data_IF_838857153755
#
_entry.id   IF_838857153755
#
_cell.length_a   1.000
_cell.length_b   1.000
_cell.length_c   1.000
_cell.angle_alpha   90.00
_cell.angle_beta   90.00
_cell.angle_gamma   90.00
#
_symmetry.space_group_name_H-M   'P 1'
#
loop_
_entity.id
_entity.type
_entity.pdbx_description
1 polymer ?
#
# COMPACT_ATOMS: atom_id res chain seq x y z
N UNK A 1 -15.00 -2.08 19.93
CA UNK A 1 -16.15 -2.64 19.06
C UNK A 1 -15.81 -4.00 19.68
N UNK A 2 -17.23 -4.78 19.33
CA UNK A 2 -17.23 -5.93 20.13
C UNK A 2 -16.66 -6.75 18.93
N UNK A 3 -15.48 -7.72 19.27
CA UNK A 3 -14.58 -8.09 17.96
C UNK A 3 -15.40 -9.48 17.86
N UNK A 4 -14.78 -9.39 16.52
CA UNK A 4 -15.46 -9.73 15.69
C UNK A 4 -14.96 -11.55 15.03
N UNK A 5 -15.13 -12.26 16.05
CA UNK A 5 -14.40 -13.49 16.38
C UNK A 5 -15.28 -14.68 14.98
N UNK A 6 -14.43 -14.95 14.25
CA UNK A 6 -14.88 -16.26 12.94
C UNK A 6 -14.73 -17.30 14.20
N UNK A 7 -16.10 -17.90 13.81
CA UNK A 7 -16.17 -19.45 14.37
C UNK A 7 -15.79 -20.66 13.83
N UNK A 8 -14.96 -21.10 15.07
CA UNK A 8 -14.36 -22.54 14.79
C UNK A 8 -14.38 -24.06 13.78
N UNK A 9 -16.05 -24.03 13.46
CA UNK A 9 -16.71 -25.30 13.23
C UNK A 9 -16.16 -25.72 11.93
N UNK A 10 -15.43 -24.81 10.68
CA UNK A 10 -15.12 -25.36 9.78
C UNK A 10 -13.19 -24.56 10.26
N UNK A 11 -12.06 -24.76 10.66
CA UNK A 11 -11.21 -23.75 10.80
C UNK A 11 -10.57 -23.63 9.53
N UNK A 12 -11.16 -23.37 8.74
CA UNK A 12 -10.42 -23.20 7.16
C UNK A 12 -9.72 -22.55 6.81
N UNK A 13 -9.05 -21.42 7.73
CA UNK A 13 -8.25 -20.70 8.02
C UNK A 13 -6.55 -21.42 8.60
N UNK A 14 -7.13 -22.23 9.57
CA UNK A 14 -5.54 -23.14 10.27
C UNK A 14 -5.86 -24.17 9.12
N UNK A 15 -6.18 -25.01 8.43
CA UNK A 15 -6.53 -26.44 7.38
C UNK A 15 -5.75 -25.10 6.24
N UNK A 16 -5.94 -23.99 6.08
CA UNK A 16 -5.15 -23.35 5.04
C UNK A 16 -3.83 -23.18 5.40
N UNK A 17 -3.49 -22.46 6.59
CA UNK A 17 -2.08 -22.12 6.81
C UNK A 17 -1.27 -23.36 7.16
N UNK A 18 -1.87 -24.59 7.67
CA UNK A 18 -1.28 -25.68 7.52
C UNK A 18 -0.87 -26.32 6.28
N UNK A 19 -1.97 -25.78 5.67
CA UNK A 19 -1.46 -26.61 3.57
C UNK A 19 -0.38 -26.30 3.00
N UNK A 20 -0.49 -24.38 3.28
CA UNK A 20 1.02 -23.74 3.05
C UNK A 20 1.77 -23.88 3.34
N UNK A 21 2.22 -23.88 4.59
CA UNK A 21 2.90 -24.32 5.19
C UNK A 21 3.95 -25.65 4.92
N UNK A 22 3.08 -26.73 4.89
CA UNK A 22 3.26 -27.85 3.96
C UNK A 22 3.65 -27.96 2.92
N UNK A 23 3.25 -26.99 1.82
CA UNK A 23 3.94 -26.64 0.64
C UNK A 23 5.05 -26.06 0.62
N UNK A 24 5.51 -25.25 1.66
CA UNK A 24 7.03 -24.49 1.50
C UNK A 24 8.17 -25.54 2.46
N UNK A 25 7.28 -26.49 3.06
CA UNK A 25 8.73 -27.23 3.59
C UNK A 25 8.89 -28.53 2.47
N UNK A 26 7.18 -29.07 2.11
CA UNK A 26 7.82 -30.39 1.26
C UNK A 26 8.65 -29.97 -0.24
N UNK A 27 8.49 -28.35 -0.73
CA UNK A 27 8.92 -27.71 -1.87
C UNK A 27 10.64 -27.13 -1.37
N UNK A 28 10.72 -27.19 0.11
CA UNK A 28 11.74 -26.48 0.30
C UNK A 28 12.31 -25.57 0.18
N UNK A 29 11.11 -24.82 -0.48
CA UNK A 29 10.61 -23.77 -0.98
C UNK A 29 10.92 -22.50 0.33
N UNK A 30 11.82 -20.87 -0.03
CA UNK A 30 11.44 -19.99 0.89
C UNK A 30 10.50 -19.45 1.28
N UNK A 31 10.09 -18.68 2.20
CA UNK A 31 8.50 -17.82 2.15
C UNK A 31 9.27 -16.38 1.90
N UNK A 32 10.24 -16.35 1.55
CA UNK A 32 10.48 -14.81 1.65
C UNK A 32 11.26 -15.00 0.02
N UNK A 33 11.20 -12.97 -0.53
CA UNK A 33 12.05 -13.06 -1.77
C UNK A 33 13.19 -14.00 -1.87
N UNK A 34 13.73 -14.39 -3.18
CA UNK A 34 14.59 -14.49 -3.96
C UNK A 34 15.51 -13.66 -4.66
N UNK A 35 16.77 -14.49 -5.24
CA UNK A 35 17.35 -13.21 -6.58
C UNK A 35 16.34 -12.88 -7.17
N UNK A 36 15.41 -13.25 -7.51
CA UNK A 36 14.37 -12.73 -8.89
C UNK A 36 13.90 -11.30 -8.49
N UNK A 37 13.55 -11.32 -6.89
CA UNK A 37 12.93 -10.06 -6.20
C UNK A 37 13.85 -8.93 -6.53
N UNK A 38 15.13 -9.55 -6.17
CA UNK A 38 16.23 -8.33 -5.99
C UNK A 38 16.35 -7.65 -7.68
N UNK A 39 15.97 -8.44 -8.53
CA UNK A 39 16.08 -8.28 -10.27
C UNK A 39 15.16 -6.88 -10.15
N UNK A 40 14.11 -7.67 -10.06
CA UNK A 40 13.00 -7.23 -10.08
C UNK A 40 12.40 -5.22 -9.76
N UNK A 41 13.20 -5.39 -8.50
CA UNK A 41 13.59 -4.18 -7.75
C UNK A 41 14.33 -3.39 -8.46
N UNK A 42 15.58 -4.09 -9.22
CA UNK A 42 16.81 -2.89 -9.43
C UNK A 42 15.93 -2.66 -10.92
N UNK A 43 15.74 -3.56 -12.02
CA UNK A 43 14.61 -3.03 -12.63
C UNK A 43 13.53 -2.20 -12.52
N UNK A 44 13.34 -2.28 -11.51
CA UNK A 44 11.95 -0.56 -11.02
C UNK A 44 12.43 0.62 -11.12
N UNK A 45 13.60 0.04 -9.92
CA UNK A 45 13.98 1.63 -9.92
C UNK A 45 15.23 1.99 -10.73
N UNK A 46 15.97 1.03 -11.72
CA UNK A 46 16.39 1.94 -12.91
C UNK A 46 15.22 2.29 -13.55
N UNK A 47 14.02 2.08 -13.76
CA UNK A 47 13.13 2.71 -14.78
C UNK A 47 12.87 3.95 -14.11
N UNK A 48 12.11 4.27 -12.79
CA UNK A 48 12.04 4.64 -12.31
C UNK A 48 12.73 5.92 -12.72
N UNK A 49 14.40 5.72 -12.02
CA UNK A 49 15.71 6.59 -12.38
C UNK A 49 15.76 7.32 -13.80
N UNK A 50 15.96 6.44 -14.69
CA UNK A 50 15.56 6.64 -16.35
C UNK A 50 14.15 7.46 -16.26
N UNK A 51 13.41 7.34 -16.21
CA UNK A 51 12.12 7.91 -17.02
C UNK A 51 11.90 9.07 -16.26
N UNK A 52 12.75 9.41 -15.19
CA UNK A 52 12.65 10.91 -14.60
C UNK A 52 13.57 11.26 -14.76
N UNK A 53 14.88 11.30 -15.34
CA UNK A 53 15.79 11.70 -15.60
C UNK A 53 15.48 12.25 -17.22
N UNK A 54 14.91 11.42 -18.29
CA UNK A 54 14.11 11.81 -19.40
C UNK A 54 13.41 12.82 -19.25
N UNK A 55 12.09 12.81 -17.80
CA UNK A 55 11.25 14.02 -17.95
C UNK A 55 11.99 15.10 -17.65
N UNK A 56 12.78 15.37 -16.73
CA UNK A 56 13.76 16.69 -16.60
C UNK A 56 14.83 16.89 -17.18
N UNK A 57 15.34 16.31 -17.84
CA UNK A 57 16.52 16.60 -18.30
C UNK A 57 16.28 16.91 -20.08
N UNK A 58 15.44 15.73 -20.87
CA UNK A 58 15.79 15.27 -22.10
C UNK A 58 14.31 15.54 -23.08
N UNK A 59 13.35 16.06 -21.99
CA UNK A 59 11.71 15.85 -22.49
C UNK A 59 11.72 17.49 -23.44
N UNK A 60 12.37 17.41 -24.68
CA UNK A 60 11.70 18.76 -25.56
C UNK A 60 10.94 19.01 -26.39
N UNK A 61 9.82 17.96 -25.98
CA UNK A 61 7.78 18.52 -26.66
C UNK A 61 7.15 17.74 -25.47
N UNK A 62 6.12 18.45 -25.79
CA UNK A 62 4.98 18.07 -24.89
C UNK A 62 4.76 16.52 -24.89
N UNK A 63 4.70 15.64 -26.04
CA UNK A 63 4.96 14.21 -26.55
C UNK A 63 6.08 13.55 -25.26
N UNK A 64 7.15 13.60 -25.70
CA UNK A 64 7.87 13.49 -24.55
C UNK A 64 7.85 13.48 -22.94
N UNK A 65 8.03 14.85 -23.18
CA UNK A 65 7.48 14.81 -21.22
C UNK A 65 5.89 13.78 -20.60
N UNK A 66 4.91 14.01 -21.63
CA UNK A 66 4.07 13.08 -21.27
C UNK A 66 4.40 11.89 -21.20
N UNK A 67 4.95 10.85 -21.83
CA UNK A 67 5.22 9.55 -22.33
C UNK A 67 6.14 9.42 -21.47
N UNK A 68 7.24 10.57 -20.55
CA UNK A 68 8.30 10.42 -19.93
C UNK A 68 7.39 10.21 -18.75
N UNK A 69 6.72 11.36 -17.87
CA UNK A 69 5.43 11.65 -17.14
C UNK A 69 5.08 10.58 -16.26
N UNK A 70 4.10 10.01 -17.75
CA UNK A 70 3.86 8.11 -17.47
C UNK A 70 4.85 7.31 -17.26
N UNK A 71 5.62 7.27 -17.54
CA UNK A 71 6.67 6.41 -16.82
C UNK A 71 7.00 6.39 -16.17
N UNK A 72 7.50 7.37 -15.63
CA UNK A 72 7.54 8.05 -14.03
C UNK A 72 6.66 7.44 -13.18
N UNK A 73 5.48 7.98 -13.58
CA UNK A 73 3.82 7.39 -12.84
C UNK A 73 3.52 5.97 -12.27
N UNK A 74 3.94 4.95 -13.36
CA UNK A 74 4.21 3.52 -13.77
C UNK A 74 4.97 3.06 -12.65
N UNK A 75 6.61 4.00 -12.70
CA UNK A 75 7.50 3.43 -11.88
C UNK A 75 7.02 3.45 -10.21
N UNK A 76 6.66 4.64 -9.68
CA UNK A 76 6.14 4.96 -8.59
C UNK A 76 5.08 3.69 -8.04
N UNK A 77 3.84 3.43 -8.95
CA UNK A 77 3.19 2.51 -9.00
C UNK A 77 3.79 0.76 -8.56
N UNK A 78 5.23 1.02 -9.60
CA UNK A 78 5.61 -0.50 -9.71
C UNK A 78 6.17 -0.80 -8.25
N UNK A 79 7.07 0.81 -7.73
CA UNK A 79 7.42 0.69 -6.19
C UNK A 79 6.60 0.34 -5.37
N UNK A 80 5.53 0.80 -5.03
CA UNK A 80 4.34 0.48 -4.51
C UNK A 80 3.81 -0.71 -4.45
N UNK A 81 3.61 -1.47 -5.60
CA UNK A 81 3.19 -2.44 -5.22
C UNK A 81 3.91 -3.72 -5.28
N UNK A 82 5.51 -3.57 -5.56
CA UNK A 82 5.91 -4.65 -5.58
C UNK A 82 7.46 -4.59 -4.88
N UNK A 83 7.77 -3.59 -4.19
CA UNK A 83 9.05 -2.73 -3.29
C UNK A 83 8.57 -2.96 -1.50
N UNK A 84 7.76 -1.51 -1.86
CA UNK A 84 6.84 -1.80 -0.37
C UNK A 84 6.09 -2.28 0.09
N UNK A 85 5.29 -2.96 -0.59
CA UNK A 85 4.41 -3.95 -0.27
C UNK A 85 4.98 -5.29 0.49
N UNK A 86 5.60 -5.83 -0.55
CA UNK A 86 6.01 -7.35 -0.06
C UNK A 86 6.98 -6.98 1.00
N UNK A 87 8.13 -6.17 1.63
CA UNK A 87 9.05 -5.59 2.05
C UNK A 87 8.13 -5.42 3.39
N UNK A 88 6.90 -4.54 3.61
CA UNK A 88 6.38 -4.11 5.01
C UNK A 88 5.04 -5.02 5.19
N UNK A 89 5.08 -5.95 4.16
CA UNK A 89 4.96 -7.67 4.88
C UNK A 89 5.86 -8.39 5.23
N UNK A 90 6.95 -8.39 5.22
CA UNK A 90 7.97 -8.70 5.88
C UNK A 90 8.41 -10.04 4.86
N UNK A 91 7.75 -10.11 3.61
CA UNK A 91 8.21 -11.37 2.68
C UNK A 91 9.23 -11.33 1.32
N UNK A 92 9.40 -9.28 1.88
CA UNK A 92 10.52 -9.17 0.74
C UNK A 92 11.91 -10.26 0.88
N UNK A 93 12.57 -9.84 2.03
CA UNK A 93 13.51 -11.00 2.28
C UNK A 93 13.47 -11.67 3.78
N UNK A 94 14.40 -12.80 4.30
CA UNK A 94 14.61 -12.96 5.48
C UNK A 94 14.87 -11.96 6.56
N UNK A 95 15.71 -10.89 5.94
CA UNK A 95 16.60 -9.55 6.63
C UNK A 95 15.55 -8.57 7.06
N UNK A 96 15.60 -8.65 8.50
CA UNK A 96 14.27 -7.28 8.98
C UNK A 96 14.79 -5.66 8.57
N UNK A 97 16.06 -5.93 8.42
CA UNK A 97 16.74 -4.22 7.76
C UNK A 97 16.66 -4.26 6.09
N UNK A 98 16.79 -5.19 5.44
CA UNK A 98 16.26 -5.03 4.32
C UNK A 98 14.47 -4.77 4.48
N UNK A 99 14.04 -5.68 4.90
CA UNK A 99 12.55 -5.32 4.40
C UNK A 99 12.26 -3.77 4.69
N UNK A 100 12.72 -3.75 5.98
CA UNK A 100 12.75 -2.05 6.49
C UNK A 100 12.94 -1.02 5.24
N UNK A 101 14.26 -1.28 5.26
CA UNK A 101 14.73 -0.21 3.44
C UNK A 101 13.99 -0.22 2.68
N UNK A 102 13.83 -1.50 2.08
CA UNK A 102 12.62 -1.44 0.84
C UNK A 102 11.61 -1.27 1.29
N UNK A 103 10.42 -1.21 2.54
CA UNK A 103 9.35 -0.45 2.80
C UNK A 103 9.38 0.71 2.91
N UNK A 104 10.64 1.58 3.53
CA UNK A 104 10.57 3.08 3.25
C UNK A 104 10.29 3.45 1.68
N UNK A 105 10.14 2.77 0.84
CA UNK A 105 10.06 3.11 -0.17
C UNK A 105 8.77 3.70 -0.45
N UNK A 106 7.81 2.92 0.11
CA UNK A 106 6.58 3.67 0.67
C UNK A 106 6.34 5.31 1.05
N UNK A 107 7.58 5.47 1.78
CA UNK A 107 7.40 6.53 2.83
C UNK A 107 7.83 7.83 1.68
N UNK A 108 9.38 7.25 0.95
CA UNK A 108 9.74 8.28 -0.49
C UNK A 108 8.76 8.76 -1.35
N UNK A 109 7.91 8.12 -1.66
CA UNK A 109 6.91 7.86 -2.95
C UNK A 109 5.23 8.73 -2.10
N UNK A 110 5.67 8.94 -1.09
CA UNK A 110 4.34 10.36 -0.08
C UNK A 110 3.39 9.76 0.63
N UNK A 111 3.42 7.84 1.25
CA UNK A 111 2.68 7.38 1.79
C UNK A 111 3.50 7.38 3.26
N UNK A 112 2.78 6.40 3.97
CA UNK A 112 3.52 6.50 5.59
C UNK A 112 3.68 4.65 5.69
N UNK A 113 4.52 4.49 5.72
CA UNK A 113 5.04 2.61 6.05
C UNK A 113 4.50 2.55 7.45
N UNK A 114 4.60 3.32 8.41
CA UNK A 114 3.58 2.98 10.06
C UNK A 114 1.93 3.13 9.65
N UNK A 115 1.39 3.91 9.00
CA UNK A 115 0.22 3.81 8.88
C UNK A 115 -0.37 2.75 8.07
N UNK A 116 0.44 2.70 7.29
CA UNK A 116 -0.16 1.66 5.81
C UNK A 116 0.00 -0.17 6.69
N UNK A 117 1.09 -0.59 7.67
CA UNK A 117 0.64 -1.50 7.95
C UNK A 117 -0.25 -1.64 9.25
N UNK A 118 -0.60 -0.47 9.74
CA UNK A 118 -1.87 -0.52 10.79
C UNK A 118 -3.31 -1.21 10.00
N UNK A 119 -3.47 -0.08 8.56
CA UNK A 119 -4.51 -0.17 8.10
C UNK A 119 -4.51 -1.42 7.43
N UNK A 120 -3.58 -1.67 6.27
CA UNK A 120 -3.54 -2.99 5.27
C UNK A 120 -3.30 -4.34 6.20
N UNK A 121 -2.03 -4.44 7.15
CA UNK A 121 -1.83 -5.73 7.59
C UNK A 121 -2.08 -5.99 8.76
N UNK A 122 -2.54 -5.36 9.90
CA UNK A 122 -3.67 -5.01 10.59
C UNK A 122 -5.17 -5.71 10.63
N UNK A 123 -6.05 -4.02 10.30
CA UNK A 123 -7.02 -4.17 9.66
C UNK A 123 -8.04 -4.97 8.10
N UNK A 124 -7.17 -4.48 7.34
CA UNK A 124 -7.53 -5.21 6.31
C UNK A 124 -6.98 -6.95 5.59
N UNK A 125 -6.43 -7.34 6.37
CA UNK A 125 -5.97 -8.85 6.36
C UNK A 125 -6.88 -9.45 7.80
N UNK A 126 -6.94 -8.64 8.70
CA UNK A 126 -7.82 -9.53 10.00
C UNK A 126 -9.51 -9.73 9.30
N UNK A 127 -9.80 -8.32 8.68
CA UNK A 127 -11.34 -7.95 8.50
C UNK A 127 -11.38 -7.63 7.02
N UNK A 128 -11.14 -8.57 6.00
CA UNK A 128 -10.95 -8.13 4.41
C UNK A 128 -11.93 -7.80 4.10
N UNK A 129 -13.03 -7.02 3.55
CA UNK A 129 -14.22 -6.52 2.76
C UNK A 129 -15.10 -6.05 3.91
N UNK A 130 -15.17 -6.41 5.35
CA UNK A 130 -15.78 -6.56 6.18
C UNK A 130 -15.95 -5.03 6.41
N UNK A 131 -16.96 -4.03 5.63
CA UNK A 131 -17.66 -2.61 5.92
C UNK A 131 -17.51 -2.01 7.21
N UNK A 132 -17.11 -0.86 7.55
CA UNK A 132 -16.43 -0.04 8.77
C UNK A 132 -15.15 -0.63 9.70
N UNK A 133 -15.00 -1.87 9.25
CA UNK A 133 -13.71 -2.73 9.89
C UNK A 133 -12.75 -2.59 8.91
N UNK A 134 -11.97 -2.59 7.15
CA UNK A 134 -11.82 -2.76 6.18
C UNK A 134 -11.40 -1.15 5.95
N UNK A 135 -10.90 -0.33 6.24
CA UNK A 135 -9.84 1.17 5.48
C UNK A 135 -10.14 1.00 4.20
N UNK A 136 -9.59 -0.49 3.78
CA UNK A 136 -9.07 -0.27 2.23
C UNK A 136 -10.48 -0.13 1.25
N UNK A 137 -11.36 -0.52 2.02
CA UNK A 137 -13.08 -0.49 0.56
C UNK A 137 -13.49 0.92 1.61
N UNK A 138 -13.00 1.65 2.56
CA UNK A 138 -13.91 3.14 2.86
C UNK A 138 -13.22 4.12 2.05
N UNK A 139 -14.42 4.65 1.22
CA UNK A 139 -13.96 5.88 -0.02
C UNK A 139 -14.83 6.96 0.38
N UNK A 140 -15.84 6.99 1.85
CA UNK A 140 -16.17 8.57 1.93
C UNK A 140 -17.76 8.51 1.09
N UNK A 141 -18.40 7.41 0.82
CA UNK A 141 -19.44 7.16 -0.03
C UNK A 141 -19.13 7.60 -1.51
N UNK A 142 -17.67 7.80 -2.13
CA UNK A 142 -17.60 7.91 -3.82
C UNK A 142 -17.80 6.89 -4.54
N UNK A 143 -17.05 5.96 -3.75
CA UNK A 143 -17.27 4.68 -4.33
C UNK A 143 -17.90 3.43 -3.57
N UNK A 144 -19.06 2.69 -4.37
CA UNK A 144 -19.56 1.16 -3.34
C UNK A 144 -18.94 0.06 -3.52
N UNK A 145 -17.81 -0.21 -2.48
CA UNK A 145 -16.63 -1.60 -2.93
C UNK A 145 -17.21 -2.31 -1.93
N UNK A 146 -18.70 -2.26 -1.14
CA UNK A 146 -19.03 -3.53 -0.61
C UNK A 146 -21.14 -2.93 -0.42
N UNK A 147 -21.76 -4.33 -0.65
CA UNK A 147 -23.27 -4.59 -0.92
C UNK A 147 -24.00 -3.68 0.45
N UNK A 148 -22.90 -3.34 1.61
CA UNK A 148 -23.27 -3.14 3.16
C UNK A 148 -23.49 -1.59 2.73
N UNK A 149 -22.63 -0.95 1.93
CA UNK A 149 -22.66 0.42 1.75
C UNK A 149 -23.76 1.32 1.04
N UNK A 150 -24.54 2.05 1.79
CA UNK A 150 -25.31 2.95 0.95
C UNK A 150 -25.04 3.26 -0.42
N UNK A 151 -25.97 2.91 -1.42
CA UNK A 151 -26.41 2.81 -2.75
C UNK A 151 -26.47 4.49 -3.00
N UNK A 152 -25.62 5.16 -3.63
CA UNK A 152 -25.94 6.71 -4.26
C UNK A 152 -26.06 6.51 -5.76
N UNK A 153 -26.85 7.39 -6.13
CA UNK A 153 -27.18 7.65 -7.45
C UNK A 153 -25.75 7.61 -8.81
N UNK A 154 -24.44 7.91 -8.25
CA UNK A 154 -23.43 8.20 -8.98
C UNK A 154 -22.61 6.69 -8.97
N UNK A 155 -23.40 6.13 -8.36
CA UNK A 155 -22.46 4.77 -7.96
C UNK A 155 -22.92 3.74 -9.56
N UNK A 156 -23.87 4.17 -10.37
CA UNK A 156 -24.49 3.34 -11.26
C UNK A 156 -23.28 3.62 -12.57
N UNK A 157 -22.36 4.67 -12.04
CA UNK A 157 -21.53 4.94 -13.48
C UNK A 157 -19.76 4.82 -12.78
N UNK A 158 -19.83 4.18 -11.38
CA UNK A 158 -18.24 4.20 -10.59
C UNK A 158 -17.57 3.47 -11.56
N UNK A 159 -17.88 2.25 -12.56
CA UNK A 159 -17.11 2.04 -13.84
C UNK A 159 -16.26 3.17 -14.40
N UNK A 160 -16.87 3.94 -14.76
CA UNK A 160 -16.36 5.53 -15.36
C UNK A 160 -15.50 5.83 -14.57
N UNK A 161 -16.13 6.73 -13.57
CA UNK A 161 -15.29 7.71 -12.55
C UNK A 161 -14.09 6.91 -11.58
N UNK A 162 -14.43 5.28 -10.97
CA UNK A 162 -13.60 5.00 -10.36
C UNK A 162 -11.99 4.80 -10.25
N UNK A 163 -11.56 4.94 -11.98
CA UNK A 163 -10.24 4.61 -12.21
C UNK A 163 -9.81 6.00 -12.47
N UNK A 164 -9.82 6.86 -12.20
CA UNK A 164 -9.90 9.06 -12.43
C UNK A 164 -9.68 8.74 -10.79
N UNK A 165 -10.48 8.60 -9.78
CA UNK A 165 -10.53 8.68 -8.35
C UNK A 165 -9.29 8.07 -7.84
N UNK A 166 -9.00 6.80 -8.21
CA UNK A 166 -8.07 5.80 -7.95
C UNK A 166 -6.45 6.52 -8.30
N UNK A 167 -6.67 7.56 -9.33
CA UNK A 167 -5.78 7.96 -9.42
C UNK A 167 -4.89 9.58 -8.52
N UNK A 168 -6.21 9.84 -7.71
CA UNK A 168 -6.06 10.60 -6.76
C UNK A 168 -5.52 9.95 -5.28
N UNK A 169 -5.44 8.84 -5.05
CA UNK A 169 -4.76 7.80 -4.20
C UNK A 169 -4.26 8.81 -3.03
N UNK A 170 -3.01 8.30 -3.82
CA UNK A 170 -1.41 8.97 -3.23
C UNK A 170 -1.53 10.96 -3.00
N UNK A 171 -2.36 11.95 -3.90
CA UNK A 171 -2.86 12.73 -3.55
C UNK A 171 -3.58 13.02 -2.22
N UNK A 172 -4.51 12.27 -2.00
CA UNK A 172 -5.33 12.09 -0.74
C UNK A 172 -4.71 11.07 0.37
N UNK A 173 -3.72 10.51 0.56
CA UNK A 173 -2.69 10.34 1.08
C UNK A 173 -1.84 11.47 1.72
N UNK A 174 -1.07 11.69 0.62
CA UNK A 174 -0.51 12.70 1.02
C UNK A 174 -0.84 14.16 2.05
N UNK A 175 -1.97 14.63 1.48
CA UNK A 175 -2.50 15.40 1.90
C UNK A 175 -3.73 15.59 3.13
N UNK A 176 -4.39 14.76 3.23
CA UNK A 176 -5.39 14.12 3.83
C UNK A 176 -5.70 13.20 4.47
N UNK A 177 -5.53 12.17 4.15
CA UNK A 177 -5.96 10.56 4.92
C UNK A 177 -4.74 10.08 6.17
N UNK A 178 -3.64 10.29 5.52
CA UNK A 178 -2.26 10.05 6.47
C UNK A 178 -2.55 11.15 7.32
N UNK A 179 -2.17 12.10 7.51
CA UNK A 179 -2.32 13.50 8.65
C UNK A 179 -4.11 13.04 9.34
N UNK A 180 -5.01 12.73 9.11
CA UNK A 180 -6.02 12.54 9.66
C UNK A 180 -5.92 11.29 10.65
N UNK A 181 -5.22 10.20 9.81
CA UNK A 181 -5.24 9.42 11.14
C UNK A 181 -3.86 9.35 11.76
N UNK A 182 -3.14 10.18 11.47
CA UNK A 182 -1.98 10.54 12.43
C UNK A 182 -2.52 11.28 13.67
N UNK A 183 -2.69 11.90 13.27
CA UNK A 183 -3.56 12.92 13.90
C UNK A 183 -4.61 12.01 15.37
N UNK A 184 -5.74 12.12 14.85
CA UNK A 184 -6.35 11.21 15.04
C UNK A 184 -6.16 9.98 16.13
N UNK A 185 -5.16 9.57 15.22
CA UNK A 185 -4.22 8.19 16.23
C UNK A 185 -5.23 7.32 16.14
N UNK A 186 -6.62 6.91 14.74
CA UNK A 186 -7.71 6.43 14.31
C UNK A 186 -8.38 6.18 13.30
N UNK A 187 -8.40 4.99 13.00
CA UNK A 187 -9.16 4.40 11.78
C UNK A 187 -10.27 3.84 11.99
N UNK A 188 -11.64 4.20 12.34
CA UNK A 188 -12.46 4.17 12.32
C UNK A 188 -12.41 3.89 13.54
N UNK A 189 -13.47 3.19 14.56
CA UNK A 189 -13.31 2.24 15.68
C UNK A 189 -12.02 2.44 16.47
N UNK A 190 -10.72 1.61 15.34
CA UNK A 190 -9.74 1.35 15.97
C UNK A 190 -8.45 2.04 16.28
N UNK A 191 -7.92 1.90 17.59
CA UNK A 191 -7.18 2.68 17.84
C UNK A 191 -5.72 2.84 17.60
N UNK A 192 -5.15 3.34 16.63
CA UNK A 192 -3.86 2.86 16.22
C UNK A 192 -2.41 2.92 17.45
N UNK A 193 -1.41 1.79 17.39
CA UNK A 193 -0.77 2.15 18.03
C UNK A 193 0.06 3.53 18.07
N UNK A 194 0.37 4.28 19.20
CA UNK A 194 1.12 5.48 18.96
C UNK A 194 2.90 5.22 18.21
N UNK A 195 3.16 6.07 17.56
CA UNK A 195 4.46 6.49 16.33
C UNK A 195 5.30 6.53 17.54
N UNK A 196 6.62 5.97 17.47
CA UNK A 196 7.61 6.24 17.61
C UNK A 196 8.39 7.38 17.45
N UNK A 197 9.30 8.19 17.91
CA UNK A 197 9.93 8.68 17.30
C UNK A 197 10.34 9.30 16.09
N UNK A 198 11.38 8.38 15.73
CA UNK A 198 11.77 8.00 14.76
C UNK A 198 10.50 7.73 13.53
N UNK A 199 9.81 7.50 13.76
CA UNK A 199 8.23 7.44 13.42
C UNK A 199 7.98 8.81 12.64
N UNK A 200 7.48 9.25 13.54
CA UNK A 200 7.48 10.94 13.58
C UNK A 200 8.10 11.42 13.10
N UNK A 201 9.05 11.59 12.90
CA UNK A 201 10.29 11.96 12.35
C UNK A 201 10.37 12.15 10.91
N UNK A 202 10.20 10.94 10.73
CA UNK A 202 10.21 10.12 9.19
C UNK A 202 8.81 10.57 9.06
N UNK A 203 8.19 10.69 9.34
CA UNK A 203 6.31 10.73 8.95
C UNK A 203 6.61 12.43 8.30
N UNK A 204 6.72 13.40 8.95
CA UNK A 204 7.01 14.70 8.55
C UNK A 204 8.03 15.01 7.51
N UNK A 205 9.34 14.20 7.87
CA UNK A 205 10.15 14.58 7.03
C UNK A 205 9.38 14.34 5.72
N UNK A 206 9.30 13.30 5.32
CA UNK A 206 9.09 13.03 3.84
C UNK A 206 8.04 13.26 3.45
N UNK A 207 6.66 13.61 4.35
CA UNK A 207 5.95 14.66 3.84
C UNK A 207 6.60 15.88 3.13
N UNK A 208 7.74 16.72 4.02
CA UNK A 208 8.19 17.98 3.25
C UNK A 208 9.18 17.44 2.49
N UNK A 209 10.14 16.36 2.27
CA UNK A 209 10.19 15.83 1.25
C UNK A 209 9.81 16.03 -0.34
N UNK A 210 8.74 15.41 -0.16
CA UNK A 210 8.06 15.11 -1.19
C UNK A 210 7.36 16.89 -1.43
N UNK A 211 7.19 17.42 -1.04
CA UNK A 211 6.30 19.27 -1.17
C UNK A 211 7.18 19.82 -1.41
N UNK A 212 9.08 19.86 -0.93
CA UNK A 212 9.78 20.59 -1.14
C UNK A 212 10.71 20.39 -2.43
#
# INVERSE_FOLDING_TARGET
MKKISFTSKVDCYRILKKRVEQYFTEKKLPKTGNWQMSIKTAIILAWLAVSYLLLVFFSTSLIMATVSALAVAQGFVLAGFNIMHDANHGSYSKNKKINYLMGLTLDLIGGSRMLWKQKHNILHHTYTNIDELDDDIHSNGLLRLSPRQEWRPWHRFQHLYAFALYSLLTLSWITFSDFNKFFTGRIGEYQLRKPSVTETTLFFLTKFFYFG
#
